data_IF_547540529530
#
_entry.id   IF_547540529530
#
_cell.length_a   1.000
_cell.length_b   1.000
_cell.length_c   1.000
_cell.angle_alpha   90.00
_cell.angle_beta   90.00
_cell.angle_gamma   90.00
#
_symmetry.space_group_name_H-M   'P 1'
#
loop_
_entity.id
_entity.type
_entity.pdbx_description
1 polymer ?
#
# COMPACT_ATOMS: atom_id res chain seq x y z
N UNK A 1 15.10 37.69 12.90
CA UNK A 1 15.74 37.07 11.12
C UNK A 1 17.18 36.43 11.74
N UNK A 2 17.12 34.88 12.58
CA UNK A 2 18.30 33.83 12.46
C UNK A 2 17.72 32.58 13.32
N UNK A 3 16.55 32.31 13.00
CA UNK A 3 15.98 30.83 13.58
C UNK A 3 15.96 29.69 12.39
N UNK A 4 16.08 30.13 10.96
CA UNK A 4 16.36 28.79 10.19
C UNK A 4 17.54 28.04 9.90
N UNK A 5 18.24 28.29 11.14
CA UNK A 5 19.95 27.53 10.51
C UNK A 5 20.25 27.02 11.19
N UNK A 6 19.15 26.76 12.41
CA UNK A 6 19.29 25.10 13.08
C UNK A 6 18.47 24.21 12.73
N UNK A 7 18.91 23.81 11.30
CA UNK A 7 19.24 22.43 10.63
C UNK A 7 19.35 21.48 11.54
N UNK A 8 18.63 20.77 12.62
CA UNK A 8 19.10 20.06 13.46
C UNK A 8 20.30 19.37 13.52
N UNK A 9 21.56 20.00 14.08
CA UNK A 9 22.44 19.03 13.96
C UNK A 9 23.05 17.48 14.97
N UNK A 10 21.84 17.21 15.18
CA UNK A 10 21.22 16.25 16.24
C UNK A 10 20.95 15.17 14.82
N UNK A 11 20.00 15.68 14.00
CA UNK A 11 19.26 14.45 12.76
C UNK A 11 20.59 14.32 11.94
N UNK A 12 21.06 14.97 11.72
CA UNK A 12 22.47 14.86 10.42
C UNK A 12 23.88 13.88 11.14
N UNK A 13 23.10 14.15 12.51
CA UNK A 13 24.67 13.38 13.43
C UNK A 13 23.88 11.94 13.34
N UNK A 14 22.35 10.97 13.83
CA UNK A 14 21.82 10.66 13.77
C UNK A 14 21.75 9.85 12.52
N UNK A 15 22.04 10.74 11.17
CA UNK A 15 21.91 10.07 10.06
C UNK A 15 23.36 9.40 10.02
N UNK A 16 24.32 10.34 10.31
CA UNK A 16 25.94 9.87 9.64
C UNK A 16 26.33 8.96 10.70
N UNK A 17 25.51 8.39 11.83
CA UNK A 17 25.91 7.41 12.41
C UNK A 17 24.89 6.28 12.37
N UNK A 18 23.79 6.02 11.39
CA UNK A 18 23.05 4.91 10.94
C UNK A 18 21.79 5.19 11.72
N UNK A 19 21.15 6.04 12.70
CA UNK A 19 20.17 6.35 13.09
C UNK A 19 18.93 7.43 12.48
N UNK A 20 18.52 6.66 11.13
CA UNK A 20 17.25 7.19 10.48
C UNK A 20 16.20 7.01 11.05
N UNK A 21 15.61 8.10 10.94
CA UNK A 21 14.01 7.94 11.83
C UNK A 21 13.86 8.32 13.47
N UNK A 22 14.62 8.46 13.89
CA UNK A 22 14.50 8.78 15.46
C UNK A 22 13.69 10.21 16.14
N UNK A 23 13.86 11.19 15.42
CA UNK A 23 13.16 12.25 15.59
C UNK A 23 11.71 11.97 14.96
N UNK A 24 11.40 11.57 13.62
CA UNK A 24 10.30 10.88 13.37
C UNK A 24 9.66 9.79 13.99
N UNK A 25 10.50 8.71 14.68
CA UNK A 25 9.75 8.19 15.61
C UNK A 25 9.13 8.38 16.90
N UNK A 26 10.05 9.62 17.54
CA UNK A 26 9.64 10.58 18.25
C UNK A 26 8.14 11.56 18.55
N UNK A 27 8.07 11.88 16.92
CA UNK A 27 6.83 13.01 16.62
C UNK A 27 5.53 11.91 16.40
N UNK A 28 5.64 10.70 16.10
CA UNK A 28 4.90 9.67 15.76
C UNK A 28 4.54 9.98 17.50
N UNK A 29 5.10 9.04 18.60
CA UNK A 29 4.78 8.85 19.80
C UNK A 29 4.19 10.10 20.76
N UNK A 30 4.36 11.20 20.05
CA UNK A 30 3.75 12.78 20.52
C UNK A 30 1.84 12.31 20.14
N UNK A 31 2.34 12.06 18.96
CA UNK A 31 0.83 12.44 18.44
C UNK A 31 0.05 11.14 18.81
N UNK A 32 0.73 9.87 19.15
CA UNK A 32 0.06 8.69 20.10
C UNK A 32 -0.03 8.79 21.70
N UNK A 33 0.23 9.82 21.96
CA UNK A 33 -0.22 9.76 23.34
C UNK A 33 -1.27 10.94 24.28
N UNK A 34 -1.60 11.39 22.66
CA UNK A 34 -3.57 12.16 23.36
C UNK A 34 -4.36 10.51 22.96
N UNK A 35 -5.33 11.10 24.10
CA UNK A 35 -6.65 9.96 24.67
C UNK A 35 -7.40 9.54 23.39
N UNK A 36 -7.46 10.94 22.49
CA UNK A 36 -7.84 10.79 21.23
C UNK A 36 -6.98 11.24 20.30
N UNK A 37 -6.74 10.18 19.07
CA UNK A 37 -5.53 10.64 18.29
C UNK A 37 -6.46 11.31 17.09
N UNK A 38 -5.69 12.60 16.69
CA UNK A 38 -5.65 12.99 15.41
C UNK A 38 -5.65 12.48 14.21
N UNK A 39 -7.01 11.80 13.37
CA UNK A 39 -6.63 11.47 12.21
C UNK A 39 -6.25 12.39 11.42
N UNK A 40 -6.22 13.32 10.91
CA UNK A 40 -5.36 14.45 9.58
C UNK A 40 -4.01 14.38 10.27
N UNK A 41 -3.03 14.40 11.35
CA UNK A 41 -2.31 14.46 11.90
C UNK A 41 -1.62 13.53 11.45
N UNK A 42 -2.19 12.44 11.76
CA UNK A 42 -1.87 11.02 11.77
C UNK A 42 -1.61 10.90 10.16
N UNK A 43 -2.26 11.10 9.33
CA UNK A 43 -2.51 11.03 8.04
C UNK A 43 -1.36 11.79 7.33
N UNK A 44 -1.13 12.83 7.40
CA UNK A 44 -0.29 14.19 7.47
C UNK A 44 1.64 13.33 7.66
N UNK A 45 1.46 12.80 9.14
CA UNK A 45 2.65 12.22 9.29
C UNK A 45 3.10 10.82 8.75
N UNK A 46 2.01 10.09 8.02
CA UNK A 46 2.01 8.94 6.81
C UNK A 46 2.61 9.97 6.02
N UNK A 47 1.96 10.37 5.28
CA UNK A 47 2.25 11.19 4.10
C UNK A 47 3.95 11.66 3.99
N UNK A 48 4.38 12.07 4.86
CA UNK A 48 5.45 12.89 5.11
C UNK A 48 6.57 11.62 5.13
N UNK A 49 6.92 10.88 6.39
CA UNK A 49 7.43 10.30 6.83
C UNK A 49 6.95 8.30 6.99
N UNK A 50 7.74 7.21 6.49
CA UNK A 50 7.73 6.13 6.80
C UNK A 50 7.19 5.78 8.56
N UNK A 51 6.00 4.39 8.16
CA UNK A 51 5.85 4.30 9.99
C UNK A 51 7.25 3.38 10.66
N UNK A 52 7.57 3.73 11.47
CA UNK A 52 8.05 2.79 12.02
C UNK A 52 7.25 1.60 12.33
N UNK A 53 8.18 0.29 12.17
CA UNK A 53 7.70 -0.97 12.02
C UNK A 53 6.03 -1.11 12.89
N UNK A 54 6.74 -1.00 14.40
CA UNK A 54 6.13 -1.74 15.59
C UNK A 54 5.09 -0.49 15.92
N UNK A 55 4.80 0.54 14.97
CA UNK A 55 2.90 1.50 15.15
C UNK A 55 2.84 1.16 13.48
N UNK A 56 3.09 0.68 12.77
CA UNK A 56 1.99 0.49 11.50
C UNK A 56 1.06 -0.28 11.56
N UNK A 57 1.13 -1.32 11.93
CA UNK A 57 -0.61 -2.05 11.98
C UNK A 57 -1.54 -1.13 13.04
N UNK A 58 -0.85 -0.72 14.09
CA UNK A 58 -1.78 -0.09 15.24
C UNK A 58 -2.35 1.34 14.48
N UNK A 59 -1.79 1.76 13.69
CA UNK A 59 -2.00 2.99 12.69
C UNK A 59 -2.78 2.67 11.84
N UNK A 60 -2.55 1.57 10.84
CA UNK A 60 -3.51 1.15 9.83
C UNK A 60 -4.72 0.65 10.28
N UNK A 61 -4.83 0.52 11.53
CA UNK A 61 -5.92 -0.35 11.74
C UNK A 61 -6.91 1.57 12.44
N UNK A 62 -6.40 2.29 12.89
CA UNK A 62 -6.81 3.72 12.81
C UNK A 62 -7.24 4.30 11.61
N UNK A 63 -6.42 4.46 10.59
CA UNK A 63 -6.78 5.12 9.76
C UNK A 63 -7.33 4.40 8.36
N UNK A 64 -7.85 2.82 8.57
CA UNK A 64 -8.76 2.39 8.13
C UNK A 64 -10.04 1.54 8.79
N UNK A 65 -10.06 2.38 9.81
CA UNK A 65 -11.36 2.54 10.51
C UNK A 65 -11.81 1.29 11.12
N UNK A 66 -11.16 0.36 11.66
CA UNK A 66 -10.56 -1.10 12.03
C UNK A 66 -10.64 -0.43 13.58
N UNK A 67 -10.20 0.23 14.26
CA UNK A 67 -9.99 0.71 15.14
C UNK A 67 -10.44 2.53 15.25
N UNK A 68 -11.38 2.95 16.51
CA UNK A 68 -11.67 4.27 16.37
C UNK A 68 -10.71 5.30 16.91
N UNK A 69 -10.31 6.41 17.02
CA UNK A 69 -9.55 7.24 17.46
C UNK A 69 -9.51 7.58 18.60
N UNK A 70 -10.17 6.74 19.56
CA UNK A 70 -10.04 6.93 21.15
C UNK A 70 -9.59 5.71 21.37
N UNK A 71 -8.02 5.86 22.03
CA UNK A 71 -7.04 4.61 22.96
C UNK A 71 -7.51 3.77 23.51
N UNK A 72 -8.23 4.37 24.69
CA UNK A 72 -9.22 3.46 25.53
C UNK A 72 -9.81 2.59 25.03
N UNK A 73 -10.72 2.54 24.18
CA UNK A 73 -11.59 1.83 23.87
C UNK A 73 -10.85 0.68 22.59
N UNK A 74 -9.79 0.85 22.37
CA UNK A 74 -9.39 -0.41 21.58
C UNK A 74 -9.19 -1.70 21.97
N UNK A 75 -8.97 -1.81 23.36
CA UNK A 75 -9.03 -3.18 23.69
C UNK A 75 -10.89 -3.85 23.63
N UNK A 76 -11.07 -2.92 23.86
CA UNK A 76 -12.82 -3.28 23.62
C UNK A 76 -13.30 -3.99 22.31
N UNK A 77 -12.73 -2.75 21.51
CA UNK A 77 -13.07 -2.83 19.80
C UNK A 77 -12.52 -4.46 19.69
N UNK A 78 -11.40 -4.57 19.84
CA UNK A 78 -10.28 -5.67 19.24
C UNK A 78 -11.29 -6.92 20.09
N UNK A 79 -11.97 -7.33 20.73
CA UNK A 79 -12.48 -7.99 21.40
C UNK A 79 -13.74 -8.36 20.33
N UNK A 80 -14.47 -7.54 19.90
CA UNK A 80 -15.37 -7.60 19.11
C UNK A 80 -15.13 -7.93 17.75
N UNK A 81 -13.89 -7.75 17.13
CA UNK A 81 -13.28 -7.90 16.04
C UNK A 81 -12.97 -9.41 16.04
N UNK A 82 -12.28 -9.98 17.29
CA UNK A 82 -11.60 -11.51 17.19
C UNK A 82 -13.31 -11.97 17.56
N UNK A 83 -14.03 -12.11 18.02
CA UNK A 83 -15.65 -12.28 18.29
C UNK A 83 -15.68 -12.91 17.04
N UNK A 84 -16.06 -11.89 16.15
CA UNK A 84 -16.09 -11.87 14.71
C UNK A 84 -15.58 -12.74 13.36
N UNK A 85 -14.72 -12.45 14.17
CA UNK A 85 -13.56 -13.49 13.35
C UNK A 85 -13.80 -14.83 13.71
N UNK A 86 -13.70 -15.16 14.87
CA UNK A 86 -14.09 -16.83 15.13
C UNK A 86 -15.10 -17.22 14.64
N UNK A 87 -16.47 -16.45 14.75
CA UNK A 87 -17.59 -17.02 14.37
C UNK A 87 -18.15 -17.17 12.98
N UNK A 88 -17.01 -16.40 12.07
CA UNK A 88 -16.96 -16.78 10.38
C UNK A 88 -16.54 -17.76 10.29
N UNK A 89 -15.13 -17.62 11.12
CA UNK A 89 -14.20 -18.71 10.28
C UNK A 89 -15.00 -19.91 10.93
N UNK A 90 -15.17 -20.26 12.18
CA UNK A 90 -16.17 -21.10 12.96
C UNK A 90 -17.24 -21.46 11.58
N UNK A 91 -17.95 -20.90 11.44
CA UNK A 91 -19.47 -20.59 10.47
C UNK A 91 -18.66 -21.64 9.06
N UNK A 92 -17.99 -21.32 8.64
CA UNK A 92 -16.96 -22.18 7.24
C UNK A 92 -16.64 -23.48 8.20
N UNK A 93 -16.65 -23.89 8.90
CA UNK A 93 -15.61 -24.95 9.02
C UNK A 93 -16.95 -25.96 9.62
N UNK A 94 -18.61 -25.14 10.39
CA UNK A 94 -19.31 -26.24 10.14
C UNK A 94 -19.97 -26.28 8.94
N UNK A 95 -19.70 -25.23 7.99
CA UNK A 95 -20.01 -26.11 6.86
C UNK A 95 -19.46 -26.69 5.83
N UNK A 96 -18.25 -27.17 6.49
CA UNK A 96 -17.33 -28.33 5.60
C UNK A 96 -16.90 -27.18 4.23
N UNK A 97 -16.38 -26.28 4.48
CA UNK A 97 -16.29 -25.18 3.45
C UNK A 97 -14.50 -24.99 3.82
N UNK A 98 -14.05 -25.21 4.80
CA UNK A 98 -12.46 -25.33 5.24
C UNK A 98 -12.29 -26.25 6.19
N UNK A 99 -11.10 -26.19 6.05
CA UNK A 99 -10.67 -27.04 7.32
C UNK A 99 -9.47 -27.00 7.71
N UNK A 100 -8.36 -27.74 8.40
CA UNK A 100 -6.96 -27.80 8.87
C UNK A 100 -6.15 -27.19 7.56
N UNK A 101 -6.22 -28.01 6.99
CA UNK A 101 -5.63 -27.83 5.47
C UNK A 101 -5.57 -26.82 4.39
N UNK A 102 -6.68 -25.69 4.46
CA UNK A 102 -6.97 -24.90 3.79
C UNK A 102 -5.87 -23.96 3.77
N UNK A 103 -5.32 -23.39 2.72
CA UNK A 103 -4.70 -22.22 3.03
C UNK A 103 -5.16 -21.10 3.57
N UNK A 104 -4.50 -20.01 4.44
CA UNK A 104 -4.86 -19.26 5.32
C UNK A 104 -5.16 -18.39 4.73
N UNK A 105 -4.61 -17.76 3.46
CA UNK A 105 -5.43 -16.58 2.48
C UNK A 105 -6.93 -16.84 1.55
N UNK A 106 -7.22 -18.37 1.65
CA UNK A 106 -8.72 -18.47 0.84
C UNK A 106 -9.23 -18.79 1.99
N UNK A 107 -9.02 -18.99 3.41
CA UNK A 107 -9.71 -18.98 4.34
C UNK A 107 -10.05 -17.77 4.57
N UNK A 108 -9.48 -16.59 4.55
CA UNK A 108 -9.88 -15.12 4.60
C UNK A 108 -10.64 -14.55 3.10
N UNK A 109 -10.56 -15.29 2.38
CA UNK A 109 -11.35 -14.84 1.20
C UNK A 109 -12.47 -15.50 1.40
N UNK A 110 -13.01 -16.89 1.56
CA UNK A 110 -14.29 -17.01 1.92
C UNK A 110 -14.89 -16.62 3.11
N UNK A 111 -13.95 -16.23 4.56
CA UNK A 111 -14.69 -15.52 5.67
C UNK A 111 -15.60 -14.15 4.92
N UNK A 112 -14.49 -13.13 4.02
CA UNK A 112 -15.41 -12.09 3.31
C UNK A 112 -16.62 -12.22 2.26
N UNK A 113 -16.43 -13.51 1.68
CA UNK A 113 -17.56 -14.12 0.89
C UNK A 113 -18.24 -14.43 1.41
N UNK A 114 -18.79 -14.77 2.67
CA UNK A 114 -19.54 -15.11 3.42
C UNK A 114 -19.95 -14.09 4.07
N UNK A 115 -19.37 -13.06 4.74
CA UNK A 115 -19.94 -11.98 5.19
C UNK A 115 -20.29 -10.41 3.94
N UNK A 116 -19.95 -10.96 3.08
CA UNK A 116 -20.75 -10.36 1.85
C UNK A 116 -21.82 -10.65 0.97
N UNK A 117 -22.37 -12.38 1.82
CA UNK A 117 -23.38 -12.59 0.82
C UNK A 117 -22.79 -13.52 -0.46
N UNK A 118 -21.54 -13.66 -0.77
CA UNK A 118 -21.46 -14.10 -2.06
C UNK A 118 -20.43 -14.92 -1.90
N UNK A 119 -20.60 -16.01 -1.00
CA UNK A 119 -20.08 -17.39 -0.89
C UNK A 119 -21.05 -18.52 -1.68
N UNK A 120 -20.02 -18.99 -2.39
CA UNK A 120 -21.23 -20.01 -3.35
C UNK A 120 -20.78 -21.68 -3.18
N UNK A 121 -21.35 -22.45 -3.39
CA UNK A 121 -21.10 -23.71 -2.54
C UNK A 121 -20.99 -24.44 -4.46
N UNK A 122 -21.32 -23.77 -5.06
CA UNK A 122 -21.23 -24.36 -6.74
C UNK A 122 -19.67 -25.11 -7.19
N UNK A 123 -19.39 -26.64 -7.49
CA UNK A 123 -18.81 -27.05 -7.99
C UNK A 123 -17.98 -26.40 -8.92
N UNK A 124 -18.65 -25.42 -10.00
CA UNK A 124 -17.82 -24.81 -10.71
C UNK A 124 -17.63 -23.09 -10.33
N UNK A 125 -17.36 -23.16 -9.36
CA UNK A 125 -16.61 -22.08 -8.64
C UNK A 125 -15.10 -21.47 -9.32
N UNK A 126 -15.99 -20.47 -10.51
CA UNK A 126 -14.62 -19.53 -10.95
C UNK A 126 -14.49 -18.41 -10.36
N UNK A 127 -13.08 -18.53 -9.74
CA UNK A 127 -12.63 -17.12 -8.93
C UNK A 127 -12.65 -15.64 -10.18
N UNK A 128 -13.73 -14.62 -9.39
CA UNK A 128 -13.61 -13.60 -9.76
C UNK A 128 -12.74 -12.57 -9.60
N UNK A 129 -12.42 -11.82 -10.62
CA UNK A 129 -11.74 -10.66 -10.80
C UNK A 129 -11.46 -9.80 -9.23
N UNK A 130 -12.63 -9.84 -9.02
CA UNK A 130 -12.33 -9.08 -7.49
C UNK A 130 -12.16 -10.26 -6.11
N UNK A 131 -12.26 -11.44 -6.68
CA UNK A 131 -11.20 -12.44 -5.52
C UNK A 131 -9.80 -12.59 -5.76
N UNK A 132 -9.51 -12.91 -7.27
CA UNK A 132 -8.28 -12.76 -7.84
C UNK A 132 -7.81 -11.47 -6.89
N UNK A 133 -8.29 -10.25 -6.72
CA UNK A 133 -7.58 -8.81 -6.00
C UNK A 133 -7.27 -9.09 -4.50
N UNK A 134 -8.33 -9.45 -4.21
CA UNK A 134 -8.46 -9.92 -2.58
C UNK A 134 -7.40 -10.95 -2.21
N UNK A 135 -7.03 -11.58 -3.29
CA UNK A 135 -5.86 -12.73 -2.77
C UNK A 135 -5.05 -12.24 -3.17
N UNK A 136 -4.65 -11.64 -4.02
CA UNK A 136 -3.25 -11.17 -4.22
C UNK A 136 -2.66 -9.85 -3.22
N UNK A 137 -3.73 -9.10 -2.72
CA UNK A 137 -3.72 -8.13 -1.57
C UNK A 137 -3.42 -9.02 -0.16
N UNK A 138 -4.28 -10.03 0.12
CA UNK A 138 -4.04 -10.42 0.98
C UNK A 138 -2.48 -11.71 1.22
N UNK A 139 -2.05 -11.85 0.28
CA UNK A 139 -0.75 -12.62 0.00
C UNK A 139 0.09 -11.65 0.39
N UNK A 140 0.16 -10.17 0.12
CA UNK A 140 1.09 -9.52 0.34
C UNK A 140 1.09 -8.97 1.78
N UNK A 141 -0.40 -8.73 2.33
CA UNK A 141 -0.38 -8.62 4.01
C UNK A 141 -0.44 -9.78 5.04
N UNK A 142 -0.37 -10.72 4.55
CA UNK A 142 -0.09 -11.94 5.19
C UNK A 142 1.39 -11.96 5.54
N UNK A 143 2.65 -11.50 4.39
CA UNK A 143 3.80 -11.34 5.14
C UNK A 143 4.08 -10.15 6.13
N UNK A 144 3.32 -9.16 5.58
CA UNK A 144 3.84 -7.96 6.69
C UNK A 144 2.94 -7.97 8.44
N UNK A 145 2.12 -8.46 8.75
CA UNK A 145 1.36 -8.67 9.22
C UNK A 145 1.16 -10.28 10.12
N UNK A 146 1.58 -10.61 10.99
CA UNK A 146 1.78 -11.66 12.09
C UNK A 146 0.51 -12.32 12.58
N UNK A 147 -0.40 -11.28 13.30
CA UNK A 147 -1.18 -11.99 14.07
C UNK A 147 -2.42 -12.00 12.89
N UNK A 148 -3.58 -13.16 12.66
CA UNK A 148 -4.59 -13.37 11.94
C UNK A 148 -5.70 -12.24 11.60
N UNK A 149 -6.37 -12.24 13.04
CA UNK A 149 -6.95 -11.38 13.22
C UNK A 149 -6.47 -9.39 12.88
N UNK A 150 -5.73 -9.46 12.70
CA UNK A 150 -5.22 -7.79 12.50
C UNK A 150 -5.19 -7.86 11.05
N UNK A 151 -4.36 -9.01 10.56
CA UNK A 151 -4.49 -9.16 9.16
C UNK A 151 -5.54 -9.33 8.64
N UNK A 152 -6.66 -10.19 8.97
CA UNK A 152 -8.02 -10.36 7.88
C UNK A 152 -8.31 -8.78 7.55
N UNK A 153 -8.79 -8.61 9.00
CA UNK A 153 -9.02 -6.73 9.08
C UNK A 153 -8.84 -6.07 8.44
N UNK A 154 -7.40 -5.79 7.97
CA UNK A 154 -6.67 -5.16 7.29
C UNK A 154 -6.94 -5.56 6.03
N UNK A 155 -6.75 -6.76 5.13
CA UNK A 155 -7.10 -7.18 3.99
C UNK A 155 -8.35 -6.32 3.89
N UNK A 156 -9.20 -6.87 4.27
CA UNK A 156 -10.91 -6.49 4.27
C UNK A 156 -11.07 -4.66 4.09
N UNK A 157 -10.57 -4.11 4.86
CA UNK A 157 -10.61 -2.88 5.18
C UNK A 157 -9.77 -1.95 4.23
N UNK A 158 -8.77 -2.61 3.50
CA UNK A 158 -7.78 -2.30 2.63
C UNK A 158 -8.69 -2.16 1.19
N UNK A 159 -9.04 -3.34 0.91
CA UNK A 159 -9.95 -3.51 -0.27
C UNK A 159 -10.94 -2.58 -0.44
N UNK A 160 -11.95 -2.79 0.80
CA UNK A 160 -12.95 -1.88 0.85
C UNK A 160 -12.72 -0.35 0.61
N UNK A 161 -11.41 0.42 1.16
CA UNK A 161 -10.96 1.44 1.06
C UNK A 161 -10.00 1.46 -0.65
N UNK A 162 -10.09 0.93 -1.20
CA UNK A 162 -9.78 0.82 -2.53
C UNK A 162 -10.74 0.75 -3.28
N UNK A 163 -12.07 0.17 -2.87
CA UNK A 163 -13.19 0.02 -3.84
C UNK A 163 -14.12 1.47 -3.33
N UNK A 164 -14.05 1.84 -2.48
CA UNK A 164 -14.51 3.34 -2.09
C UNK A 164 -14.06 4.71 -2.10
N UNK A 165 -12.83 3.82 -2.06
CA UNK A 165 -12.31 5.95 -2.33
C UNK A 165 -11.62 6.36 -3.12
N UNK A 166 -11.06 5.33 -4.06
CA UNK A 166 -10.10 5.28 -5.13
C UNK A 166 -10.40 4.55 -6.25
N UNK A 167 -12.29 4.24 -6.15
CA UNK A 167 -13.11 3.36 -7.43
C UNK A 167 -12.41 3.95 -8.70
N UNK A 168 -13.07 5.41 -8.50
CA UNK A 168 -12.52 6.02 -10.04
C UNK A 168 -11.47 6.55 -10.63
N UNK A 169 -11.14 6.49 -9.50
CA UNK A 169 -9.25 7.38 -9.32
C UNK A 169 -8.39 6.24 -11.14
N UNK A 170 -8.71 5.29 -10.94
CA UNK A 170 -7.75 4.53 -12.16
C UNK A 170 -7.60 5.43 -13.47
N UNK A 171 -8.33 5.68 -14.08
CA UNK A 171 -8.12 7.14 -15.76
C UNK A 171 -7.23 8.12 -15.15
N UNK A 172 -7.67 8.42 -14.18
CA UNK A 172 -6.82 9.46 -13.54
C UNK A 172 -5.63 9.56 -13.14
N UNK A 173 -5.06 7.92 -12.36
CA UNK A 173 -3.97 7.41 -12.56
C UNK A 173 -3.19 7.09 -13.89
N UNK A 174 -3.69 6.85 -14.50
CA UNK A 174 -3.26 6.20 -15.94
C UNK A 174 -2.17 7.62 -16.51
N UNK A 175 -3.44 8.77 -16.63
CA UNK A 175 -3.24 10.05 -17.14
C UNK A 175 -2.26 10.64 -16.43
N UNK A 176 -2.27 10.61 -15.05
CA UNK A 176 -1.49 11.22 -14.04
C UNK A 176 0.04 10.24 -14.65
N UNK A 177 0.03 9.09 -15.06
CA UNK A 177 1.49 8.13 -15.17
C UNK A 177 2.57 8.73 -16.56
N UNK A 178 1.17 8.66 -17.41
CA UNK A 178 1.97 9.45 -18.58
C UNK A 178 2.37 11.36 -18.81
N UNK A 179 1.80 11.93 -18.48
CA UNK A 179 1.91 13.36 -17.50
C UNK A 179 3.23 13.63 -16.78
N UNK A 180 3.21 12.78 -15.84
CA UNK A 180 4.89 12.83 -14.50
C UNK A 180 5.83 11.95 -15.56
N UNK A 181 5.39 10.95 -16.38
CA UNK A 181 6.95 10.46 -17.01
C UNK A 181 7.06 11.11 -17.96
N UNK A 182 6.61 11.54 -19.10
CA UNK A 182 6.95 13.19 -20.07
C UNK A 182 7.52 14.01 -19.36
N UNK A 183 7.27 14.61 -18.18
CA UNK A 183 7.88 15.53 -17.54
C UNK A 183 9.70 15.47 -17.60
N UNK A 184 9.41 14.02 -16.42
CA UNK A 184 10.66 13.39 -16.38
C UNK A 184 11.63 13.03 -17.38
N UNK A 185 10.95 12.10 -18.53
CA UNK A 185 11.91 12.03 -19.47
C UNK A 185 10.69 11.20 -20.08
N UNK A 186 10.72 12.87 -21.45
CA UNK A 186 10.08 12.75 -22.73
C UNK A 186 10.14 11.54 -23.60
N UNK A 187 11.57 11.55 -23.53
CA UNK A 187 12.13 10.37 -24.49
C UNK A 187 11.31 8.62 -24.48
N UNK A 188 11.47 8.12 -22.84
CA UNK A 188 11.03 7.62 -22.87
C UNK A 188 9.63 7.11 -23.30
N UNK A 189 8.67 8.64 -22.51
CA UNK A 189 7.66 8.61 -23.16
C UNK A 189 7.43 7.93 -25.02
N UNK A 190 8.11 8.82 -25.78
CA UNK A 190 8.01 9.03 -27.24
C UNK A 190 8.60 7.03 -27.43
N UNK A 191 8.79 6.60 -26.91
CA UNK A 191 9.53 5.44 -27.22
C UNK A 191 8.20 4.16 -26.97
N UNK A 192 7.67 4.54 -25.75
CA UNK A 192 6.74 3.47 -25.29
C UNK A 192 5.46 3.94 -26.47
N UNK A 193 5.45 5.29 -26.94
CA UNK A 193 4.60 5.58 -28.19
C UNK A 193 4.79 4.78 -29.43
N UNK A 194 5.79 4.56 -29.65
CA UNK A 194 6.34 4.34 -30.96
C UNK A 194 6.24 2.93 -31.45
N UNK A 195 6.42 2.31 -29.63
CA UNK A 195 6.40 1.07 -29.83
C UNK A 195 4.68 0.22 -29.33
N UNK A 196 3.73 1.06 -29.59
CA UNK A 196 2.19 1.20 -28.76
C UNK A 196 2.36 0.35 -27.64
N UNK A 197 3.24 0.67 -26.88
CA UNK A 197 3.28 -0.08 -25.21
C UNK A 197 2.75 0.65 -24.33
N UNK A 198 1.92 1.80 -24.49
CA UNK A 198 1.20 2.87 -23.24
C UNK A 198 0.32 2.27 -22.92
N UNK A 199 -0.60 1.96 -24.05
CA UNK A 199 -2.18 0.87 -23.78
C UNK A 199 -2.05 -0.35 -22.92
N UNK A 200 -0.94 -0.96 -23.31
CA UNK A 200 -0.02 -2.00 -23.06
C UNK A 200 0.50 -2.39 -21.36
N UNK A 201 0.62 -1.40 -20.84
CA UNK A 201 1.17 -1.12 -19.41
C UNK A 201 0.23 -1.87 -18.47
N UNK A 202 1.03 -2.68 -17.55
CA UNK A 202 0.74 -3.28 -16.46
C UNK A 202 -0.41 -2.14 -15.53
N UNK A 203 -1.05 -1.52 -16.11
CA UNK A 203 -1.86 -0.53 -15.25
C UNK A 203 -3.28 -1.10 -14.13
N UNK A 204 -3.59 -2.40 -14.22
CA UNK A 204 -4.12 -3.48 -13.39
C UNK A 204 -3.21 -3.52 -12.06
N UNK A 205 -1.75 -4.07 -12.54
CA UNK A 205 -1.12 -4.45 -11.71
C UNK A 205 -0.65 -3.63 -10.42
N UNK A 206 0.02 -1.81 -11.10
CA UNK A 206 0.24 -0.58 -10.43
C UNK A 206 -1.06 -0.12 -9.59
N UNK A 207 -2.04 -0.14 -10.30
CA UNK A 207 -3.11 0.89 -9.72
C UNK A 207 -4.19 -0.11 -9.12
N UNK A 208 -4.48 -1.33 -9.58
CA UNK A 208 -5.85 -2.09 -8.99
C UNK A 208 -5.12 -2.37 -7.76
N UNK A 209 -4.23 -3.64 -7.93
CA UNK A 209 -3.44 -4.36 -7.32
C UNK A 209 -2.52 -3.32 -6.01
N UNK A 210 -2.04 -2.57 -6.65
CA UNK A 210 -1.20 -1.82 -5.53
C UNK A 210 0.08 -2.08 -5.56
N UNK A 211 0.72 -2.52 -6.62
CA UNK A 211 1.97 -3.45 -6.92
C UNK A 211 1.92 -4.56 -5.93
N UNK A 212 1.01 -5.18 -5.30
CA UNK A 212 0.83 -6.60 -4.59
C UNK A 212 1.66 -7.84 -5.48
N UNK A 213 2.25 -8.59 -5.35
CA UNK A 213 3.08 -9.65 -6.00
C UNK A 213 3.62 -8.76 -7.53
N UNK A 214 4.40 -7.57 -7.63
CA UNK A 214 5.31 -6.85 -8.05
C UNK A 214 6.26 -6.57 -7.56
N UNK A 215 6.35 -6.06 -5.98
CA UNK A 215 7.30 -5.75 -5.01
C UNK A 215 7.32 -6.16 -3.86
N UNK A 216 8.59 -6.51 -3.17
CA UNK A 216 8.66 -7.07 -2.09
C UNK A 216 7.79 -6.71 -1.32
N UNK A 217 7.24 -7.12 -0.21
CA UNK A 217 6.33 -6.38 0.94
C UNK A 217 7.12 -5.96 1.98
N UNK A 218 8.50 -6.28 2.51
CA UNK A 218 8.91 -5.10 2.93
C UNK A 218 8.96 -3.82 2.56
N UNK A 219 9.39 -3.79 0.97
CA UNK A 219 9.31 -2.73 0.04
C UNK A 219 7.81 -1.92 0.31
N UNK A 220 7.08 -2.59 -0.03
CA UNK A 220 5.43 -2.24 -0.26
C UNK A 220 4.51 -1.41 0.89
N UNK A 221 4.98 -2.37 1.81
CA UNK A 221 4.61 -1.17 2.95
C UNK A 221 4.50 0.09 3.11
N UNK A 222 5.68 0.83 2.80
CA UNK A 222 6.40 2.41 2.68
C UNK A 222 5.15 2.94 1.55
N UNK A 223 4.88 2.11 0.23
CA UNK A 223 3.94 2.90 -0.18
C UNK A 223 2.61 2.96 0.40
N UNK A 224 2.16 1.34 0.96
CA UNK A 224 0.71 1.17 1.47
C UNK A 224 0.85 2.41 2.73
N UNK A 225 1.63 3.15 3.28
CA UNK A 225 1.61 3.81 4.54
C UNK A 225 0.98 5.08 3.69
N UNK A 226 1.77 5.33 2.46
CA UNK A 226 1.22 6.75 2.06
C UNK A 226 -0.80 6.01 1.47
N UNK A 227 -0.89 5.05 1.10
CA UNK A 227 -2.13 4.69 0.30
C UNK A 227 -3.29 4.88 1.84
N UNK A 228 -3.03 4.29 2.51
CA UNK A 228 -3.72 4.21 3.56
C UNK A 228 -4.22 5.98 4.10
N UNK A 229 -2.99 6.66 4.11
CA UNK A 229 -2.99 7.66 4.79
C UNK A 229 -3.78 8.57 3.63
N UNK A 230 -4.09 8.06 2.36
CA UNK A 230 -5.42 8.96 1.35
C UNK A 230 -4.43 8.72 0.13
N UNK A 231 -3.30 8.86 -0.04
CA UNK A 231 -3.01 9.08 -1.54
C UNK A 231 -2.33 8.27 -2.32
N UNK A 232 -3.57 7.62 -3.63
CA UNK A 232 -3.39 6.98 -4.53
C UNK A 232 -2.70 7.29 -5.33
N UNK A 233 -2.22 8.79 -5.02
CA UNK A 233 -1.28 9.37 -6.53
C UNK A 233 0.28 8.76 -6.10
N UNK A 234 0.22 8.27 -5.15
CA UNK A 234 2.14 7.98 -4.90
C UNK A 234 2.10 6.45 -6.01
N UNK A 235 1.19 5.18 -6.60
CA UNK A 235 1.31 4.36 -7.15
C UNK A 235 1.90 5.09 -8.43
N UNK A 236 1.33 6.09 -9.06
CA UNK A 236 1.40 6.91 -10.00
C UNK A 236 3.43 7.45 -10.33
N UNK A 237 3.71 7.82 -8.93
CA UNK A 237 5.31 8.33 -8.79
C UNK A 237 6.42 6.80 -8.79
N UNK A 238 5.74 5.55 -8.36
CA UNK A 238 6.09 4.41 -7.74
C UNK A 238 6.30 3.82 -9.85
N UNK A 239 5.26 3.77 -10.08
CA UNK A 239 5.39 3.43 -11.69
C UNK A 239 6.44 4.28 -12.70
N UNK A 240 6.23 5.94 -12.26
CA UNK A 240 7.08 6.13 -13.63
C UNK A 240 8.86 5.78 -13.19
N UNK A 241 8.80 5.96 -11.22
CA UNK A 241 10.79 5.92 -11.03
C UNK A 241 11.06 4.45 -10.77
N UNK A 242 10.01 3.24 -11.33
CA UNK A 242 10.30 1.96 -12.03
C UNK A 242 10.41 2.04 -13.38
N UNK A 243 9.90 2.83 -14.03
CA UNK A 243 10.39 2.89 -15.75
C UNK A 243 11.57 3.95 -15.69
N UNK A 244 12.03 5.02 -14.59
CA UNK A 244 13.01 5.29 -14.83
C UNK A 244 14.33 5.24 -14.66
N UNK A 245 14.27 3.53 -13.28
CA UNK A 245 14.65 2.98 -12.66
C UNK A 245 15.62 1.97 -14.17
N UNK A 246 14.86 1.47 -14.69
CA UNK A 246 15.08 0.99 -15.52
C UNK A 246 15.00 0.89 -17.19
N UNK A 247 15.11 2.29 -17.15
CA UNK A 247 15.09 3.25 -18.71
C UNK A 247 16.12 2.39 -20.21
N UNK A 248 17.29 2.20 -19.37
CA UNK A 248 17.97 1.35 -20.61
C UNK A 248 17.70 0.18 -20.99
N UNK A 249 16.79 -0.40 -20.01
CA UNK A 249 16.29 -1.86 -20.30
C UNK A 249 14.96 -1.55 -21.43
N UNK A 250 14.32 -1.03 -20.56
CA UNK A 250 13.00 -0.13 -21.56
C UNK A 250 13.21 0.11 -22.59
N UNK A 251 13.92 0.90 -22.79
CA UNK A 251 14.74 1.58 -24.34
C UNK A 251 15.30 0.52 -25.12
N UNK A 252 15.82 -0.32 -24.67
CA UNK A 252 16.66 -1.86 -26.00
C UNK A 252 14.93 -2.50 -25.96
N UNK A 253 13.97 -2.84 -25.42
CA UNK A 253 12.69 -3.28 -25.68
C UNK A 253 12.05 -2.81 -26.95
N UNK A 254 11.93 -3.07 -27.89
CA UNK A 254 10.98 -2.79 -29.00
C UNK A 254 9.44 -3.55 -29.23
N UNK A 255 8.88 -3.84 -28.42
CA UNK A 255 7.84 -4.36 -28.74
C UNK A 255 7.32 -4.76 -27.69
N UNK A 256 5.80 -4.11 -27.69
CA UNK A 256 4.80 -3.52 -26.10
C UNK A 256 4.60 -4.76 -25.31
N UNK A 257 4.72 -6.18 -25.59
CA UNK A 257 4.21 -7.25 -24.89
C UNK A 257 5.72 -7.77 -24.03
N UNK A 258 6.85 -7.39 -24.79
CA UNK A 258 8.04 -7.70 -23.96
C UNK A 258 8.19 -6.88 -23.15
N UNK A 259 7.94 -5.20 -23.56
CA UNK A 259 7.51 -4.08 -22.03
C UNK A 259 6.82 -4.56 -21.38
N UNK A 260 5.70 -4.84 -21.37
CA UNK A 260 4.83 -5.31 -20.24
C UNK A 260 5.11 -6.33 -19.70
N UNK A 261 5.24 -7.49 -20.36
CA UNK A 261 6.28 -8.69 -19.79
C UNK A 261 7.32 -8.01 -18.50
N UNK A 262 8.63 -7.53 -18.92
CA UNK A 262 9.21 -7.05 -18.04
C UNK A 262 8.69 -6.29 -17.29
N UNK A 263 7.40 -5.18 -17.32
CA UNK A 263 7.47 -3.97 -16.37
C UNK A 263 6.23 -5.13 -15.08
N UNK A 264 6.03 -6.51 -15.65
CA UNK A 264 5.22 -7.33 -14.51
C UNK A 264 5.65 -7.89 -13.84
N UNK A 265 7.22 -8.00 -13.83
CA UNK A 265 7.98 -8.97 -13.16
C UNK A 265 9.51 -8.22 -12.92
N UNK A 266 9.37 -7.21 -12.53
CA UNK A 266 10.82 -6.35 -12.13
C UNK A 266 12.12 -7.08 -11.37
N UNK A 267 13.26 -6.64 -11.82
CA UNK A 267 13.92 -7.16 -10.51
C UNK A 267 13.83 -6.84 -9.08
N UNK A 268 13.80 -7.48 -7.93
CA UNK A 268 13.54 -7.69 -6.58
C UNK A 268 14.95 -6.95 -5.86
N UNK A 269 15.85 -7.03 -6.41
CA UNK A 269 17.70 -6.49 -5.83
C UNK A 269 17.67 -4.74 -5.89
N UNK A 270 16.72 -3.99 -6.63
CA UNK A 270 16.84 -2.47 -6.30
C UNK A 270 14.86 -1.91 -6.00
N UNK A 271 13.97 -2.51 -4.97
CA UNK A 271 12.94 -2.34 -4.30
C UNK A 271 13.06 -0.76 -3.86
N UNK A 272 13.88 -0.77 -3.03
CA UNK A 272 14.35 -0.22 -1.54
C UNK A 272 14.42 1.15 -2.33
N UNK A 273 15.54 1.35 -2.56
CA UNK A 273 16.04 2.80 -3.77
C UNK A 273 14.52 3.30 -4.61
N UNK A 274 14.00 2.66 -5.32
CA UNK A 274 13.11 2.52 -6.30
C UNK A 274 12.23 3.27 -5.07
N UNK A 275 11.81 2.88 -4.54
CA UNK A 275 10.54 3.49 -3.18
C UNK A 275 10.86 5.05 -2.49
N UNK A 276 11.90 4.75 -2.02
CA UNK A 276 12.46 6.09 -1.58
C UNK A 276 12.71 7.28 -3.11
N UNK A 277 13.15 6.98 -3.49
CA UNK A 277 12.84 8.12 -5.26
C UNK A 277 11.58 8.28 -5.95
N UNK A 278 10.83 7.54 -5.99
CA UNK A 278 9.24 7.32 -6.01
C UNK A 278 8.82 8.48 -4.93
N UNK A 279 8.70 8.11 -3.10
CA UNK A 279 8.20 9.15 -2.65
C UNK A 279 8.92 11.05 -2.46
N UNK A 280 10.26 10.92 -2.85
CA UNK A 280 10.70 11.76 -3.10
C UNK A 280 10.17 12.78 -4.58
N UNK A 281 9.90 11.77 -5.75
CA UNK A 281 9.31 12.24 -6.93
C UNK A 281 8.18 13.09 -6.71
N UNK A 282 7.20 11.95 -5.83
CA UNK A 282 5.44 12.54 -5.50
C UNK A 282 5.88 13.83 -4.72
N UNK A 283 7.16 14.10 -3.61
CA UNK A 283 6.72 15.46 -2.93
C UNK A 283 7.13 16.41 -3.86
N UNK A 284 7.90 15.98 -4.75
CA UNK A 284 8.42 17.16 -5.76
C UNK A 284 7.34 17.77 -6.31
N UNK A 285 6.05 16.68 -6.53
CA UNK A 285 5.28 17.38 -7.62
C UNK A 285 3.87 17.60 -7.20
N UNK A 286 3.37 17.03 -5.80
CA UNK A 286 1.93 17.21 -5.33
C UNK A 286 2.63 17.86 -3.91
N UNK A 287 3.77 18.62 -3.61
CA UNK A 287 4.10 18.76 -2.17
C UNK A 287 3.89 18.25 -1.06
N UNK A 288 5.02 18.56 -0.56
CA UNK A 288 4.96 17.99 1.34
C UNK A 288 3.92 18.89 2.15
N UNK A 289 2.57 17.68 2.58
CA UNK A 289 1.93 18.15 3.58
C UNK A 289 2.47 18.66 4.80
N UNK A 290 1.96 20.19 5.12
CA UNK A 290 2.50 20.57 6.27
C UNK A 290 2.50 20.02 7.30
N UNK A 291 3.45 19.87 8.28
CA UNK A 291 3.14 18.93 9.90
C UNK A 291 3.21 19.68 10.59
N UNK A 292 2.04 20.30 11.18
CA UNK A 292 2.08 21.28 12.25
C UNK A 292 2.10 20.07 13.61
N UNK A 293 3.33 20.32 14.30
CA UNK A 293 3.66 20.12 15.46
C UNK A 293 2.40 20.51 16.56
#
# INVERSE_FOLDING_TARGET
MSEETQRNFRSVYYEKVGFRGVEEKKSLEILLKDERWDIEKLCTFCQRFPLPSMYRILVWKVLLGILPPHQETHPVVMVYRREQYKDVHHALEVIRFVNDSSPKIDVFLYMYQLETGKLSRSQMYTLQPQDELFLTIAAAMEEMVDDDVDCYWLIKNFVHHLDTKFRDSQQQLQKGFEHYLNIEDSRLVTHLKACSALDKLPYHLWFRKCFAGCLPPSSLQRVWDKLVSGSCKILVFVAVEILLTFKMKVMALNKADAINDFLGKIPEDNTDPIINKAIDLWHKHCGIPAHSV
#
